data_IF_852201585107
#
_entry.id   IF_852201585107
#
_cell.length_a   1.000
_cell.length_b   1.000
_cell.length_c   1.000
_cell.angle_alpha   90.00
_cell.angle_beta   90.00
_cell.angle_gamma   90.00
#
_symmetry.space_group_name_H-M   'P 1'
#
loop_
_entity.id
_entity.type
_entity.pdbx_description
1 polymer ?
#
# COMPACT_ATOMS: atom_id res chain seq x y z
N UNK A 1 -13.77 -9.54 -3.24
CA UNK A 1 -14.01 -8.38 -1.84
C UNK A 1 -15.23 -8.34 -1.55
N UNK A 2 -16.30 -7.80 -2.12
CA UNK A 2 -17.33 -7.67 -1.96
C UNK A 2 -18.04 -9.14 -1.19
N UNK A 3 -17.47 -10.11 -1.63
CA UNK A 3 -17.97 -11.50 -0.61
C UNK A 3 -17.53 -11.34 0.89
N UNK A 4 -16.19 -11.21 0.85
CA UNK A 4 -15.48 -11.36 2.20
C UNK A 4 -16.15 -9.73 3.22
N UNK A 5 -16.25 -8.89 2.45
CA UNK A 5 -16.87 -7.73 3.17
C UNK A 5 -18.54 -7.98 3.64
N UNK A 6 -19.49 -8.76 2.74
CA UNK A 6 -20.52 -9.12 3.04
C UNK A 6 -20.42 -10.27 3.58
N UNK A 7 -19.65 -11.10 3.77
CA UNK A 7 -19.67 -12.12 5.31
C UNK A 7 -19.05 -11.87 6.06
N UNK A 8 -17.99 -10.63 7.03
CA UNK A 8 -18.06 -10.31 7.54
C UNK A 8 -19.12 -9.57 8.43
N UNK A 9 -20.02 -8.79 7.39
CA UNK A 9 -21.06 -7.62 7.90
C UNK A 9 -22.02 -8.77 8.28
N UNK A 10 -22.36 -10.45 7.87
CA UNK A 10 -23.14 -10.51 7.83
C UNK A 10 -23.37 -11.36 9.43
N UNK A 11 -21.44 -11.38 10.02
CA UNK A 11 -21.25 -11.86 11.29
C UNK A 11 -21.23 -11.14 12.13
N UNK A 12 -21.94 -10.07 11.85
CA UNK A 12 -21.47 -8.58 12.87
C UNK A 12 -20.40 -8.05 12.72
N UNK A 13 -19.69 -7.40 11.94
CA UNK A 13 -18.80 -6.50 11.28
C UNK A 13 -19.77 -5.27 11.18
N UNK A 14 -19.15 -3.94 11.44
CA UNK A 14 -20.14 -2.87 10.79
C UNK A 14 -19.15 -2.00 10.41
N UNK A 15 -17.67 -1.68 11.11
CA UNK A 15 -16.68 -1.00 10.59
C UNK A 15 -15.62 -1.51 9.57
N UNK A 16 -15.18 -0.93 8.75
CA UNK A 16 -14.20 -1.66 7.83
C UNK A 16 -12.99 -0.64 7.36
N UNK A 17 -11.79 -0.65 7.42
CA UNK A 17 -10.99 0.52 7.19
C UNK A 17 -10.25 -1.06 5.95
N UNK A 18 -10.50 -0.17 4.56
CA UNK A 18 -9.96 -0.49 3.05
C UNK A 18 -8.92 -0.04 2.78
N UNK A 19 -7.77 -0.61 2.57
CA UNK A 19 -6.87 0.39 1.88
C UNK A 19 -7.09 0.11 0.63
N UNK A 20 -6.72 1.21 0.01
CA UNK A 20 -6.10 0.51 -1.85
C UNK A 20 -5.01 0.10 -2.11
N UNK A 21 -4.54 -0.22 -2.98
CA UNK A 21 -3.21 -1.11 -3.79
C UNK A 21 -2.58 0.22 -3.66
N UNK A 22 -1.61 -0.16 -3.40
CA UNK A 22 -0.29 1.33 -4.26
C UNK A 22 0.24 0.82 -5.43
N UNK A 23 0.63 1.93 -6.08
CA UNK A 23 0.67 1.56 -7.61
C UNK A 23 1.71 0.73 -7.79
N UNK A 24 1.78 -0.18 -8.09
CA UNK A 24 2.60 -1.54 -8.44
C UNK A 24 3.68 -1.48 -8.87
N UNK A 25 3.84 -0.87 -10.35
CA UNK A 25 4.75 0.02 -10.73
C UNK A 25 6.38 0.47 -9.74
N UNK A 26 6.22 0.92 -8.64
CA UNK A 26 6.96 1.78 -7.93
C UNK A 26 7.93 0.16 -7.36
N UNK A 27 7.13 -0.67 -7.46
CA UNK A 27 8.03 -1.66 -6.76
C UNK A 27 9.05 -1.86 -7.12
N UNK A 28 10.08 -2.55 -6.51
CA UNK A 28 11.86 -3.00 -7.05
C UNK A 28 11.60 -3.86 -7.54
N UNK A 29 10.92 -4.70 -7.75
CA UNK A 29 10.53 -5.99 -8.35
C UNK A 29 10.26 -5.48 -9.84
N UNK A 30 9.05 -5.09 -9.88
CA UNK A 30 8.61 -4.40 -11.17
C UNK A 30 9.00 -3.59 -12.20
N UNK A 31 9.97 -2.11 -11.03
CA UNK A 31 10.68 -1.57 -11.50
C UNK A 31 12.16 -2.14 -12.65
N UNK A 32 12.63 -3.46 -12.22
CA UNK A 32 13.50 -4.19 -12.66
C UNK A 32 13.05 -4.45 -13.93
N UNK A 33 11.82 -5.15 -14.17
CA UNK A 33 11.07 -5.44 -15.37
C UNK A 33 10.98 -4.42 -16.77
N UNK A 34 11.48 -3.32 -16.29
CA UNK A 34 11.42 -2.51 -17.46
C UNK A 34 9.96 -1.31 -17.49
N UNK A 35 10.25 -0.30 -18.15
CA UNK A 35 8.87 0.33 -18.34
C UNK A 35 7.66 0.14 -18.70
N UNK A 36 7.83 -1.14 -20.45
CA UNK A 36 6.49 -1.88 -20.32
C UNK A 36 5.90 -2.72 -19.40
N UNK A 37 6.49 -3.51 -17.84
CA UNK A 37 6.07 -3.81 -17.00
C UNK A 37 5.76 -2.95 -16.20
N UNK A 38 6.03 -1.77 -15.88
CA UNK A 38 5.71 -0.73 -15.03
C UNK A 38 4.59 -0.19 -15.29
N UNK A 39 4.38 -0.10 -17.30
CA UNK A 39 3.10 0.50 -17.48
C UNK A 39 2.38 -0.19 -17.11
N UNK A 40 2.15 -1.48 -17.61
CA UNK A 40 0.89 -2.87 -17.15
C UNK A 40 0.83 -2.27 -15.83
N UNK A 41 1.55 -2.35 -15.06
CA UNK A 41 1.44 -2.24 -13.65
C UNK A 41 0.47 -0.97 -12.91
N UNK A 42 0.60 0.02 -13.71
CA UNK A 42 -0.17 1.15 -12.97
C UNK A 42 -1.17 0.85 -13.80
N UNK A 43 -1.62 0.43 -14.88
CA UNK A 43 -2.54 -0.01 -15.41
C UNK A 43 -3.64 -0.92 -14.85
N UNK A 44 -3.19 -2.07 -14.16
CA UNK A 44 -3.48 -3.00 -13.54
C UNK A 44 -3.97 -2.42 -11.67
N UNK A 45 -3.11 -1.40 -11.47
CA UNK A 45 -3.65 -0.82 -10.29
C UNK A 45 -4.52 -0.12 -10.08
N UNK A 46 -4.32 0.92 -11.56
CA UNK A 46 -5.55 2.20 -11.75
C UNK A 46 -7.20 1.17 -11.61
N UNK A 47 -7.18 0.04 -12.66
CA UNK A 47 -8.53 -0.69 -12.80
C UNK A 47 -8.69 -1.54 -11.53
N UNK A 48 -7.86 -1.99 -10.41
CA UNK A 48 -7.98 -2.60 -9.73
C UNK A 48 -8.73 -1.59 -8.44
N UNK A 49 -7.80 -0.38 -8.19
CA UNK A 49 -8.60 0.37 -7.07
C UNK A 49 -10.07 0.92 -8.00
N UNK A 50 -10.56 1.84 -9.08
CA UNK A 50 -11.64 1.54 -9.62
C UNK A 50 -12.04 0.33 -9.58
N UNK A 51 -12.00 -0.16 -10.12
CA UNK A 51 -13.20 -1.49 -9.25
C UNK A 51 -13.29 -1.52 -7.72
N UNK A 52 -12.42 -1.71 -7.06
CA UNK A 52 -12.64 -1.93 -5.26
C UNK A 52 -13.66 -0.69 -5.15
N UNK A 53 -13.30 0.59 -5.72
CA UNK A 53 -14.32 1.83 -5.32
C UNK A 53 -15.41 1.85 -6.12
N UNK A 54 -15.90 1.14 -6.75
CA UNK A 54 -17.13 0.39 -7.32
C UNK A 54 -17.83 -0.68 -6.52
N UNK A 55 -17.17 -1.41 -6.12
CA UNK A 55 -17.58 -2.33 -4.70
C UNK A 55 -17.93 -1.87 -3.45
N UNK A 56 -17.38 -0.70 -3.14
CA UNK A 56 -17.77 -0.20 -2.11
C UNK A 56 -18.71 0.35 -1.78
N UNK A 57 -19.05 1.47 -3.38
CA UNK A 57 -20.01 2.28 -3.48
C UNK A 57 -21.24 1.80 -3.29
N UNK A 58 -21.36 -0.01 -3.71
CA UNK A 58 -22.39 -0.69 -4.29
C UNK A 58 -22.84 -1.37 -2.73
N UNK A 59 -21.73 -1.16 -1.91
CA UNK A 59 -21.88 -1.94 -0.29
C UNK A 59 -22.39 -0.78 0.42
N UNK A 60 -22.18 -0.02 0.11
CA UNK A 60 -22.91 1.58 1.15
C UNK A 60 -24.33 1.33 1.35
N UNK A 61 -24.83 0.66 0.80
CA UNK A 61 -26.48 0.32 1.24
C UNK A 61 -26.60 -0.51 2.56
N UNK A 62 -25.47 -1.08 2.42
CA UNK A 62 -25.98 -1.98 4.26
C UNK A 62 -25.97 -1.60 5.02
N UNK A 63 -27.24 -1.45 6.01
CA UNK A 63 -27.60 -1.30 7.36
C UNK A 63 -26.55 -1.12 7.90
N UNK A 64 -26.07 0.10 8.22
CA UNK A 64 -25.13 0.76 9.71
C UNK A 64 -23.57 0.07 8.94
N UNK A 65 -23.19 0.06 7.65
CA UNK A 65 -21.88 -0.34 7.68
C UNK A 65 -21.14 1.06 7.86
N UNK A 66 -20.03 0.75 7.88
CA UNK A 66 -19.22 1.77 8.22
C UNK A 66 -17.52 1.64 6.95
N UNK A 67 -17.77 2.07 5.79
CA UNK A 67 -16.71 1.87 5.05
C UNK A 67 -15.70 3.31 5.16
N UNK A 68 -14.03 2.61 5.62
CA UNK A 68 -13.33 4.02 5.77
C UNK A 68 -12.17 3.53 4.93
N UNK A 69 -12.17 4.35 3.96
CA UNK A 69 -10.93 4.16 2.77
C UNK A 69 -9.83 4.74 3.47
N UNK A 70 -8.75 4.16 3.22
CA UNK A 70 -7.13 4.51 3.78
C UNK A 70 -6.81 4.14 2.11
N UNK A 71 -5.98 4.95 1.71
CA UNK A 71 -5.18 5.61 -0.23
C UNK A 71 -3.83 5.19 0.06
N UNK A 72 -3.92 3.79 -0.01
CA UNK A 72 -2.30 3.52 0.31
C UNK A 72 -1.20 3.98 -1.00
N UNK A 73 -2.51 4.10 -2.13
CA UNK A 73 -1.65 4.51 -3.71
C UNK A 73 -0.81 6.33 -3.23
N UNK A 74 -1.67 7.37 -2.64
CA UNK A 74 -1.26 8.46 -2.72
C UNK A 74 -0.59 8.27 -1.32
N UNK A 75 -0.55 7.61 -0.42
CA UNK A 75 0.38 7.62 0.66
C UNK A 75 1.77 7.22 -0.14
N UNK A 76 1.84 6.31 -0.55
CA UNK A 76 3.03 5.88 -1.58
C UNK A 76 3.95 7.31 -2.32
N UNK A 77 2.84 7.52 -2.99
CA UNK A 77 3.27 8.47 -3.93
C UNK A 77 4.16 9.83 -3.60
N UNK A 78 3.13 10.10 -2.37
CA UNK A 78 3.85 11.55 -1.38
C UNK A 78 5.60 10.46 -0.58
N UNK A 79 5.65 9.30 -0.22
CA UNK A 79 6.65 9.29 0.51
C UNK A 79 7.52 9.24 -0.29
N UNK A 80 7.41 9.12 -1.77
CA UNK A 80 8.64 8.76 -3.36
C UNK A 80 8.82 9.85 -3.45
N UNK A 81 7.50 11.35 -3.60
CA UNK A 81 7.77 12.50 -4.13
C UNK A 81 9.04 13.02 -3.27
N UNK A 82 8.75 13.29 -1.76
CA UNK A 82 9.63 13.60 -0.57
C UNK A 82 10.42 12.83 0.20
N UNK A 83 10.89 12.25 0.10
CA UNK A 83 11.54 10.94 0.88
C UNK A 83 12.14 11.26 1.99
N UNK A 84 12.90 12.67 1.89
CA UNK A 84 13.69 13.10 2.97
C UNK A 84 12.78 14.00 3.59
N UNK A 85 11.78 14.17 3.56
CA UNK A 85 10.87 15.11 4.42
C UNK A 85 10.05 13.76 5.19
N UNK A 86 9.87 12.64 4.79
CA UNK A 86 9.56 11.67 6.01
C UNK A 86 10.66 11.24 6.20
N UNK A 87 11.89 11.63 6.48
CA UNK A 87 12.88 11.31 6.96
C UNK A 87 13.16 9.83 6.44
N UNK A 88 13.18 9.51 5.17
CA UNK A 88 13.86 8.18 4.40
C UNK A 88 14.94 8.51 3.35
N UNK A 89 16.09 7.79 3.41
CA UNK A 89 17.49 7.80 2.77
C UNK A 89 17.10 7.25 1.07
N UNK A 90 16.04 6.21 1.42
CA UNK A 90 15.95 5.62 -0.22
C UNK A 90 14.47 5.15 -0.28
N UNK A 91 14.34 5.97 -1.34
CA UNK A 91 12.48 5.37 -1.33
C UNK A 91 12.17 4.69 -2.33
N UNK A 92 13.00 3.83 -3.73
CA UNK A 92 13.14 3.37 -4.69
C UNK A 92 13.51 1.57 -4.72
N UNK A 93 14.87 1.76 -3.67
CA UNK A 93 15.42 0.79 -3.75
C UNK A 93 15.15 -0.44 -2.72
N UNK A 94 15.06 -1.76 -2.74
CA UNK A 94 15.16 -2.62 -1.79
C UNK A 94 16.66 -2.76 -0.82
N UNK A 95 15.97 -2.75 0.62
CA UNK A 95 17.43 -2.80 1.10
C UNK A 95 17.90 -4.71 1.75
N UNK A 96 17.00 -5.08 1.05
CA UNK A 96 17.52 -6.75 0.94
C UNK A 96 18.34 -6.65 -0.30
N UNK A 97 19.61 -7.27 -0.68
CA UNK A 97 19.70 -7.72 -1.70
C UNK A 97 19.97 -9.12 -1.92
N UNK A 98 19.09 -9.42 -3.22
CA UNK A 98 19.29 -10.91 -3.56
C UNK A 98 20.39 -11.48 -3.98
N UNK A 99 20.26 -13.04 -3.60
CA UNK A 99 21.87 -13.70 -4.24
C UNK A 99 23.09 -13.23 -3.61
N UNK A 100 23.54 -12.24 -2.72
CA UNK A 100 24.36 -12.14 -1.58
C UNK A 100 24.06 -13.56 -0.21
N UNK A 101 24.87 -13.52 0.42
CA UNK A 101 25.12 -14.60 1.43
C UNK A 101 25.57 -13.32 2.39
N UNK A 102 26.47 -12.66 2.21
CA UNK A 102 27.31 -11.75 3.48
C UNK A 102 26.75 -9.90 3.12
N UNK A 103 26.50 -9.15 4.16
CA UNK A 103 26.27 -7.76 4.13
C UNK A 103 24.75 -7.64 2.51
N UNK A 104 24.12 -8.61 2.73
CA UNK A 104 22.77 -8.68 2.01
C UNK A 104 21.78 -7.61 2.13
N UNK A 105 22.03 -7.10 3.89
CA UNK A 105 20.89 -5.89 4.21
C UNK A 105 21.72 -4.71 4.00
N UNK A 106 21.09 -3.47 3.88
CA UNK A 106 21.01 -2.16 3.69
C UNK A 106 22.06 -1.84 5.38
N UNK A 107 22.57 -0.31 5.26
CA UNK A 107 22.91 -0.29 6.39
C UNK A 107 22.03 0.33 7.53
N UNK A 108 20.87 1.33 7.08
CA UNK A 108 20.27 1.97 7.40
C UNK A 108 18.65 1.06 6.79
N UNK A 109 18.44 0.09 7.44
CA UNK A 109 16.60 -0.29 6.61
C UNK A 109 15.81 0.16 7.85
N UNK A 110 15.97 0.93 8.63
CA UNK A 110 14.70 2.01 9.34
C UNK A 110 14.57 3.31 8.28
N UNK A 111 15.66 3.31 7.35
CA UNK A 111 15.54 4.68 5.82
C UNK A 111 15.03 4.53 5.14
N UNK A 112 15.28 3.10 4.83
CA UNK A 112 14.28 2.72 3.11
C UNK A 112 13.13 2.60 3.56
N UNK A 113 11.97 2.50 2.26
CA UNK A 113 10.96 2.19 1.73
C UNK A 113 10.55 0.67 1.84
N UNK A 114 11.08 0.80 0.70
CA UNK A 114 11.34 -1.04 0.51
C UNK A 114 12.55 -2.07 0.97
N UNK A 115 11.81 -2.89 2.34
CA UNK A 115 12.63 -3.93 2.42
C UNK A 115 13.07 -5.02 1.70
N UNK A 116 12.32 -6.00 0.68
CA UNK A 116 12.85 -6.30 -0.38
C UNK A 116 12.30 -6.12 -1.68
N UNK A 117 12.38 -6.51 -3.32
CA UNK A 117 11.55 -6.40 -4.15
C UNK A 117 9.96 -5.89 -4.18
N UNK A 118 9.30 -6.39 -3.16
CA UNK A 118 7.46 -5.91 -3.31
C UNK A 118 7.23 -4.92 -1.84
N UNK A 119 7.80 -5.87 -0.79
CA UNK A 119 7.02 -5.42 0.84
C UNK A 119 7.71 -3.98 1.30
N UNK A 120 7.63 -3.34 2.24
CA UNK A 120 7.89 -1.99 3.04
C UNK A 120 8.82 -2.49 4.04
N UNK A 121 9.60 -1.73 4.41
CA UNK A 121 10.25 -1.92 5.81
C UNK A 121 9.33 -1.80 6.73
N UNK A 122 9.68 -1.40 8.23
CA UNK A 122 9.41 -1.32 9.19
C UNK A 122 9.19 0.29 9.07
N UNK A 123 10.18 0.93 8.43
CA UNK A 123 9.63 2.55 8.41
C UNK A 123 8.38 2.66 7.48
N UNK A 124 8.21 2.22 6.30
CA UNK A 124 6.98 1.66 5.41
C UNK A 124 5.94 1.49 6.13
N UNK A 125 5.73 0.22 6.88
CA UNK A 125 4.80 0.04 7.84
C UNK A 125 4.35 0.90 8.94
N UNK A 126 5.47 1.80 9.35
CA UNK A 126 4.68 2.68 10.35
C UNK A 126 4.09 3.96 9.65
N UNK A 127 4.61 4.45 8.42
CA UNK A 127 3.64 5.52 7.69
C UNK A 127 2.02 5.08 7.43
N UNK A 128 1.97 3.51 6.87
CA UNK A 128 0.54 2.85 6.68
C UNK A 128 -0.26 2.55 7.98
N UNK A 129 0.37 2.06 9.10
CA UNK A 129 -0.31 2.53 10.31
C UNK A 129 -0.40 3.96 10.89
N UNK A 130 0.26 4.72 10.64
CA UNK A 130 0.36 6.26 11.16
C UNK A 130 -1.28 6.63 10.57
N UNK A 131 -1.10 6.72 8.93
CA UNK A 131 -2.26 7.01 8.22
C UNK A 131 -3.80 6.09 8.63
N UNK A 132 -3.63 4.39 8.47
CA UNK A 132 -4.44 4.07 9.29
C UNK A 132 -4.93 4.44 10.48
N UNK A 133 -4.47 4.90 11.14
CA UNK A 133 -4.75 5.29 13.11
C UNK A 133 -5.50 6.74 12.41
N UNK A 134 -4.95 7.42 11.49
CA UNK A 134 -5.85 8.86 11.83
C UNK A 134 -6.50 8.60 10.27
N UNK A 135 -7.09 7.80 10.05
CA UNK A 135 -8.11 7.50 9.22
C UNK A 135 -9.47 6.92 10.06
N UNK A 136 -9.10 5.98 11.59
CA UNK A 136 -10.30 5.67 11.96
C UNK A 136 -10.44 6.88 13.00
N UNK A 137 -9.03 7.17 13.50
CA UNK A 137 -9.61 8.22 14.80
C UNK A 137 -10.30 9.68 14.44
N UNK A 138 -10.41 9.92 12.64
CA UNK A 138 -11.24 11.49 12.91
C UNK A 138 -12.70 10.78 12.38
N UNK A 139 -13.67 11.76 13.44
CA UNK A 139 -14.99 11.64 13.95
C UNK A 139 -15.53 11.85 12.65
#
# INVERSE_FOLDING_TARGET
MADNIQALWVSGARTFLIPSLPNLAITPAVRALGPPAQFAATQLTTAYNDALDGVLSALQGLPQIKLVRLDINELFEDLMAAPEAAGLTNAEDSCLTFGVIGGAICKTPNRYLFWDGIHPTKAGHGFIAGAAFLAIASP
#
